data_IF_785859655922
#
_entry.id   IF_785859655922
#
_cell.length_a   1.000
_cell.length_b   1.000
_cell.length_c   1.000
_cell.angle_alpha   90.00
_cell.angle_beta   90.00
_cell.angle_gamma   90.00
#
_symmetry.space_group_name_H-M   'P 1'
#
loop_
_entity.id
_entity.type
_entity.pdbx_description
1 polymer ?
#
# COMPACT_ATOMS: atom_id res chain seq x y z
N UNK A 1 35.31 3.87 27.73
CA UNK A 1 34.77 4.24 26.76
C UNK A 1 34.37 3.38 25.99
N UNK A 2 33.46 2.56 25.63
CA UNK A 2 32.18 2.25 25.82
C UNK A 2 32.95 2.54 23.77
N UNK A 3 33.28 1.32 23.33
CA UNK A 3 33.35 1.55 21.48
C UNK A 3 31.83 0.89 21.17
N UNK A 4 31.50 1.65 20.88
CA UNK A 4 29.93 1.15 20.55
C UNK A 4 30.09 0.59 18.87
N UNK A 5 30.35 -0.77 19.39
CA UNK A 5 29.91 -1.67 17.74
C UNK A 5 28.35 -1.74 16.96
N UNK A 6 28.84 -1.12 15.93
CA UNK A 6 28.03 -0.81 14.92
C UNK A 6 27.93 -2.34 14.19
N UNK A 7 26.77 -2.75 14.16
CA UNK A 7 26.80 -3.67 13.30
C UNK A 7 26.23 -3.42 11.81
N UNK A 8 27.37 -3.69 11.01
CA UNK A 8 27.45 -3.57 9.70
C UNK A 8 25.77 -3.54 8.90
N UNK A 9 25.52 -2.74 8.00
CA UNK A 9 24.69 -2.65 7.20
C UNK A 9 24.32 -2.45 5.79
N UNK A 10 23.81 -2.78 5.00
CA UNK A 10 23.39 -2.43 3.87
C UNK A 10 22.36 -1.57 3.76
N UNK A 11 22.20 -0.42 3.12
CA UNK A 11 21.06 0.57 2.80
C UNK A 11 20.77 0.11 1.04
N UNK A 12 19.58 0.44 1.17
CA UNK A 12 18.45 -0.18 0.15
C UNK A 12 17.44 0.80 0.11
N UNK A 13 16.96 0.74 -1.05
CA UNK A 13 15.53 1.47 -1.73
C UNK A 13 15.17 0.80 -2.74
N UNK A 14 14.05 0.39 -2.81
CA UNK A 14 12.55 0.20 -3.80
C UNK A 14 12.08 1.14 -4.14
N UNK A 15 11.89 1.26 -5.33
CA UNK A 15 11.39 2.88 -5.93
C UNK A 15 10.66 2.61 -7.34
N UNK A 16 10.62 1.04 -7.18
CA UNK A 16 9.79 0.37 -8.46
C UNK A 16 10.16 0.65 -9.92
N UNK A 17 11.30 1.61 -10.16
CA UNK A 17 12.02 2.13 -11.71
C UNK A 17 12.58 1.12 -12.50
N UNK A 18 13.30 0.22 -11.68
CA UNK A 18 13.74 -1.14 -11.96
C UNK A 18 12.37 -2.38 -12.58
N UNK A 19 11.32 -1.94 -12.11
CA UNK A 19 9.90 -2.92 -12.93
C UNK A 19 9.43 -2.68 -14.22
N UNK A 20 9.81 -3.64 -14.68
CA UNK A 20 8.96 -3.21 -16.50
C UNK A 20 7.66 -3.44 -16.70
N UNK A 21 7.07 -2.17 -17.42
CA UNK A 21 5.82 -2.25 -17.38
C UNK A 21 5.44 -2.27 -19.17
N UNK A 22 3.77 -2.64 -18.96
CA UNK A 22 2.78 -2.62 -20.56
C UNK A 22 3.15 -1.24 -20.94
N UNK A 23 3.14 -0.80 -22.23
CA UNK A 23 2.08 0.82 -22.89
C UNK A 23 1.13 0.92 -22.40
N UNK A 24 0.33 0.23 -21.50
CA UNK A 24 -1.04 0.22 -20.17
C UNK A 24 -0.52 1.04 -19.60
N UNK A 25 1.03 1.07 -18.81
CA UNK A 25 1.82 1.75 -17.85
C UNK A 25 0.77 1.26 -16.54
N UNK A 26 0.56 0.16 -16.56
CA UNK A 26 0.33 -0.40 -15.08
C UNK A 26 0.21 -2.24 -15.45
N UNK A 27 0.78 -2.44 -14.44
CA UNK A 27 0.51 -4.11 -14.19
C UNK A 27 0.63 -5.12 -15.60
N UNK A 28 1.93 -6.06 -15.48
CA UNK A 28 2.26 -7.37 -16.64
C UNK A 28 1.49 -7.99 -16.29
N UNK A 29 0.76 -8.86 -17.37
CA UNK A 29 0.28 -10.31 -16.88
C UNK A 29 1.61 -11.39 -16.41
N UNK A 30 2.89 -11.11 -16.83
CA UNK A 30 3.57 -11.86 -16.75
C UNK A 30 4.05 -11.59 -15.07
N UNK A 31 3.74 -10.43 -14.62
CA UNK A 31 3.81 -10.51 -13.26
C UNK A 31 3.21 -11.05 -12.54
N UNK A 32 2.43 -11.99 -12.53
CA UNK A 32 1.28 -12.68 -11.79
C UNK A 32 1.91 -13.08 -10.90
N UNK A 33 0.82 -13.17 -9.62
CA UNK A 33 1.70 -13.54 -8.19
C UNK A 33 2.46 -13.04 -7.90
N UNK A 34 4.34 -12.50 -8.17
CA UNK A 34 4.79 -11.93 -7.38
C UNK A 34 5.99 -10.71 -8.61
N UNK A 35 6.45 -9.73 -7.93
CA UNK A 35 7.59 -9.25 -8.43
C UNK A 35 8.54 -8.72 -7.52
N UNK A 36 9.05 -7.94 -8.29
CA UNK A 36 10.80 -7.65 -7.55
C UNK A 36 10.82 -6.23 -7.94
N UNK A 37 11.11 -5.68 -6.51
CA UNK A 37 12.03 -3.97 -6.67
C UNK A 37 12.71 -3.49 -5.88
N UNK A 38 14.17 -3.72 -6.00
CA UNK A 38 15.39 -4.12 -5.37
C UNK A 38 15.48 -5.46 -4.93
N UNK A 39 15.52 -5.32 -3.46
CA UNK A 39 15.67 -6.70 -3.06
C UNK A 39 14.48 -7.52 -2.57
N UNK A 40 13.06 -6.52 -2.49
CA UNK A 40 11.69 -6.62 -2.23
C UNK A 40 11.19 -7.45 -3.09
N UNK A 41 10.33 -8.60 -2.69
CA UNK A 41 9.06 -9.28 -3.08
C UNK A 41 7.94 -8.31 -2.48
N UNK A 42 6.92 -8.07 -3.89
CA UNK A 42 5.92 -7.42 -4.04
C UNK A 42 4.95 -8.89 -4.24
N UNK A 43 4.18 -8.84 -3.62
CA UNK A 43 2.78 -9.98 -4.11
C UNK A 43 1.47 -9.73 -4.42
N UNK A 44 0.79 -10.42 -5.48
CA UNK A 44 -0.26 -9.96 -6.05
C UNK A 44 -1.16 -11.16 -6.67
N UNK A 45 -2.45 -11.21 -6.40
CA UNK A 45 -3.07 -12.00 -6.86
C UNK A 45 -4.18 -11.28 -8.20
N UNK A 46 -4.28 -12.00 -9.49
CA UNK A 46 -5.00 -11.79 -10.37
C UNK A 46 -5.58 -12.78 -10.95
N UNK A 47 -7.17 -12.51 -11.05
CA UNK A 47 -7.90 -13.13 -11.65
C UNK A 47 -8.41 -13.06 -13.09
N UNK A 48 -8.14 -14.01 -13.65
CA UNK A 48 -8.61 -14.01 -15.50
C UNK A 48 -10.00 -13.75 -15.75
N UNK A 49 -10.46 -14.65 -14.57
CA UNK A 49 -12.22 -14.51 -15.30
C UNK A 49 -12.81 -13.31 -15.42
N UNK A 50 -13.55 -13.37 -16.36
CA UNK A 50 -14.97 -12.02 -16.14
C UNK A 50 -14.15 -10.64 -17.32
N UNK A 51 -13.09 -10.89 -17.95
CA UNK A 51 -11.96 -9.83 -18.47
C UNK A 51 -11.02 -9.44 -17.39
N UNK A 52 -10.71 -9.99 -16.28
CA UNK A 52 -9.31 -10.00 -15.16
C UNK A 52 -9.69 -8.74 -14.23
N UNK A 53 -9.64 -9.23 -13.29
CA UNK A 53 -9.25 -8.25 -12.05
C UNK A 53 -8.27 -8.36 -10.74
N UNK A 54 -7.81 -7.57 -10.08
CA UNK A 54 -7.45 -7.62 -9.25
C UNK A 54 -7.80 -8.31 -8.27
N UNK A 55 -7.42 -9.53 -7.17
CA UNK A 55 -8.22 -9.84 -6.32
C UNK A 55 -7.35 -9.88 -5.04
N UNK A 56 -6.76 -8.53 -5.04
CA UNK A 56 -5.65 -8.12 -3.77
C UNK A 56 -4.87 -8.16 -4.40
N UNK A 57 -3.05 -7.84 -2.88
CA UNK A 57 -2.18 -7.22 -3.83
C UNK A 57 -1.25 -6.11 -4.12
N UNK A 58 -0.40 -6.29 -4.53
CA UNK A 58 0.59 -4.85 -4.80
C UNK A 58 1.00 -5.44 -6.31
N UNK A 59 0.38 -3.93 -6.80
CA UNK A 59 0.71 -3.88 -8.32
C UNK A 59 1.37 -2.83 -9.26
N UNK A 60 2.84 -2.60 -9.62
CA UNK A 60 3.26 -1.70 -10.23
C UNK A 60 2.32 -1.11 -11.12
N UNK A 61 2.66 0.22 -11.59
CA UNK A 61 1.85 1.55 -12.20
C UNK A 61 2.97 2.76 -12.41
N UNK A 62 2.61 3.41 -13.65
CA UNK A 62 3.14 4.62 -13.47
C UNK A 62 1.66 5.82 -13.92
N UNK A 63 0.76 5.40 -14.08
CA UNK A 63 -0.57 6.11 -14.46
C UNK A 63 -0.94 7.22 -13.36
N UNK A 64 -1.18 8.32 -14.07
CA UNK A 64 -1.30 9.60 -13.25
C UNK A 64 -2.29 10.36 -13.56
N UNK A 65 -3.59 9.94 -13.50
CA UNK A 65 -5.17 10.32 -13.87
C UNK A 65 -5.50 10.79 -12.34
N UNK A 66 -5.78 11.83 -11.93
CA UNK A 66 -6.25 12.62 -10.55
C UNK A 66 -7.45 12.67 -11.14
N UNK A 67 -8.42 12.64 -12.24
CA UNK A 67 -9.52 13.10 -12.45
C UNK A 67 -10.66 12.03 -12.58
N UNK A 68 -10.66 11.21 -12.94
CA UNK A 68 -11.10 10.33 -13.67
C UNK A 68 -11.87 9.64 -12.08
N UNK A 69 -13.47 9.53 -11.77
CA UNK A 69 -13.37 9.03 -10.66
C UNK A 69 -14.06 7.44 -10.93
N UNK A 70 -14.42 6.74 -9.74
CA UNK A 70 -14.68 5.25 -9.49
C UNK A 70 -13.65 4.03 -10.22
N UNK A 71 -14.50 2.70 -10.16
CA UNK A 71 -13.73 2.10 -10.72
C UNK A 71 -13.09 1.63 -11.55
N UNK A 72 -12.87 2.57 -12.51
CA UNK A 72 -12.14 2.69 -13.63
C UNK A 72 -10.60 3.09 -13.89
N UNK A 73 -10.49 3.59 -12.40
CA UNK A 73 -9.50 4.44 -12.05
C UNK A 73 -8.43 4.19 -10.82
N UNK A 74 -8.69 2.50 -11.01
CA UNK A 74 -8.13 1.59 -9.67
C UNK A 74 -6.68 2.24 -9.89
N UNK A 75 -5.50 2.50 -10.67
CA UNK A 75 -4.03 1.76 -10.58
C UNK A 75 -3.53 3.17 -10.78
N UNK A 76 -4.34 4.33 -10.91
CA UNK A 76 -3.52 5.75 -10.66
C UNK A 76 -3.52 6.47 -9.32
N UNK A 77 -2.34 7.47 -9.38
CA UNK A 77 -1.69 8.07 -7.82
C UNK A 77 -2.83 9.09 -8.00
N UNK A 78 -3.07 9.69 -7.23
CA UNK A 78 -3.88 11.16 -7.10
C UNK A 78 -2.82 11.90 -7.17
N UNK A 79 -2.08 12.44 -6.00
CA UNK A 79 -0.85 13.11 -6.38
C UNK A 79 -0.05 12.66 -7.63
N UNK A 80 0.56 13.85 -8.15
CA UNK A 80 1.77 13.53 -9.08
C UNK A 80 2.44 12.43 -8.92
N UNK A 81 2.86 11.60 -9.57
CA UNK A 81 4.12 10.51 -9.11
C UNK A 81 5.52 11.31 -9.80
N UNK A 82 6.63 10.82 -9.40
CA UNK A 82 7.89 11.56 -10.11
C UNK A 82 8.06 10.18 -11.28
N UNK A 83 7.54 8.84 -11.02
CA UNK A 83 8.31 7.78 -11.92
C UNK A 83 7.05 6.86 -11.69
N UNK A 84 7.50 5.44 -11.52
CA UNK A 84 6.75 4.47 -10.82
C UNK A 84 6.39 3.92 -9.82
N UNK A 85 5.48 3.28 -9.40
CA UNK A 85 5.17 3.42 -7.97
C UNK A 85 4.41 2.04 -8.24
N UNK A 86 3.48 1.87 -6.88
CA UNK A 86 2.74 0.44 -6.54
C UNK A 86 1.47 0.89 -6.03
N UNK A 87 0.65 0.18 -6.88
CA UNK A 87 -0.65 0.28 -6.11
C UNK A 87 -0.96 -1.08 -5.28
N UNK A 88 -1.48 -0.37 -4.22
CA UNK A 88 -1.83 -1.54 -2.74
C UNK A 88 -3.18 -1.94 -2.99
N UNK A 89 -3.59 -3.01 -3.24
CA UNK A 89 -5.60 -3.59 -2.73
C UNK A 89 -5.17 -4.73 -1.91
N UNK A 90 -5.84 -4.02 -1.21
CA UNK A 90 -6.23 -5.12 0.07
C UNK A 90 -7.63 -5.49 0.17
N UNK A 91 -7.90 -7.14 -0.13
CA UNK A 91 -9.60 -8.06 -0.30
C UNK A 91 -9.54 -8.27 1.24
N UNK A 92 -10.90 -8.39 1.81
CA UNK A 92 -11.17 -8.66 3.39
C UNK A 92 -11.48 -10.16 3.21
N UNK A 93 -11.50 -10.08 1.72
CA UNK A 93 -12.31 -11.98 1.22
C UNK A 93 -10.79 -13.06 1.23
N UNK A 94 -9.92 -12.14 1.19
CA UNK A 94 -8.57 -13.11 0.58
C UNK A 94 -8.00 -13.36 2.22
N UNK A 95 -7.57 -14.67 2.69
CA UNK A 95 -6.77 -15.10 3.61
C UNK A 95 -5.34 -14.40 3.49
N UNK A 96 -5.32 -13.19 4.57
CA UNK A 96 -3.70 -12.88 4.90
C UNK A 96 -2.64 -13.89 4.88
N UNK A 97 -3.04 -15.50 5.02
CA UNK A 97 -2.06 -16.33 5.47
C UNK A 97 -1.92 -16.82 4.15
N UNK A 98 -2.44 -16.54 3.65
CA UNK A 98 -2.05 -17.53 1.90
C UNK A 98 -0.70 -16.55 1.19
N UNK A 99 -0.38 -15.58 1.67
CA UNK A 99 0.39 -14.68 1.30
C UNK A 99 0.29 -13.34 -0.09
N UNK A 100 -0.59 -13.87 -0.48
CA UNK A 100 -0.60 -12.92 -1.90
C UNK A 100 -1.77 -11.48 -1.35
N UNK A 101 -2.25 -11.32 -0.25
CA UNK A 101 -2.96 -10.50 -0.25
C UNK A 101 -2.28 -8.82 0.18
N UNK A 102 -2.06 -8.27 -0.07
CA UNK A 102 -1.13 -6.63 -0.06
C UNK A 102 -0.05 -6.70 0.66
N UNK A 103 0.90 -7.52 0.62
CA UNK A 103 1.79 -8.03 0.96
C UNK A 103 3.45 -8.29 0.61
N UNK A 104 4.08 -7.12 1.55
CA UNK A 104 5.72 -7.55 0.79
C UNK A 104 6.62 -8.20 1.32
N UNK A 105 7.72 -8.51 1.14
CA UNK A 105 8.87 -9.80 1.31
C UNK A 105 10.07 -8.83 1.63
N UNK A 106 10.90 -8.77 2.87
CA UNK A 106 11.96 -8.31 2.73
C UNK A 106 13.04 -9.56 3.09
N UNK A 107 13.96 -9.66 2.68
CA UNK A 107 15.48 -9.83 2.64
C UNK A 107 15.81 -9.75 4.85
N UNK A 108 16.85 -10.81 5.32
CA UNK A 108 16.59 -10.90 6.64
C UNK A 108 18.18 -10.80 7.12
N UNK A 109 18.01 -10.32 7.97
CA UNK A 109 17.26 -9.23 9.11
C UNK A 109 17.55 -7.60 8.47
N UNK A 110 16.06 -7.31 8.66
CA UNK A 110 15.56 -6.09 7.90
C UNK A 110 15.26 -4.94 8.62
N UNK A 111 15.13 -3.74 8.74
CA UNK A 111 14.56 -3.18 9.44
C UNK A 111 13.83 -1.53 8.24
N UNK A 112 13.02 -1.76 7.67
CA UNK A 112 11.91 -0.89 6.85
C UNK A 112 12.08 0.76 7.88
N UNK A 113 12.60 1.61 7.01
CA UNK A 113 12.73 2.58 7.92
C UNK A 113 11.37 4.35 7.54
N UNK A 114 11.49 3.91 6.07
CA UNK A 114 10.02 4.39 5.89
C UNK A 114 9.02 4.32 4.36
N UNK A 115 8.22 3.92 4.55
CA UNK A 115 7.67 4.06 2.93
C UNK A 115 6.95 5.44 2.57
N UNK A 116 6.59 5.77 1.36
CA UNK A 116 6.10 6.81 0.72
C UNK A 116 4.32 6.29 0.64
N UNK A 117 3.15 6.75 0.90
CA UNK A 117 2.34 6.77 0.60
C UNK A 117 1.39 7.72 0.38
N UNK A 118 0.38 7.26 -0.50
CA UNK A 118 -0.01 8.81 -0.75
C UNK A 118 -1.75 7.76 -1.21
N UNK A 119 -2.85 8.62 -1.00
CA UNK A 119 -4.01 7.82 -1.68
C UNK A 119 -3.92 8.13 -3.45
N UNK A 120 -4.47 6.40 -3.73
CA UNK A 120 -5.47 6.23 -5.13
C UNK A 120 -5.89 7.20 -5.65
N UNK A 121 -6.09 7.57 -6.60
CA UNK A 121 -7.49 8.41 -6.98
C UNK A 121 -8.51 8.10 -6.87
N UNK A 122 -9.14 6.38 -7.31
CA UNK A 122 -10.23 5.84 -6.67
C UNK A 122 -10.31 5.79 -5.32
N UNK A 123 -9.75 5.68 -4.26
CA UNK A 123 -10.09 6.09 -2.82
C UNK A 123 -10.50 7.73 -2.52
N UNK A 124 -9.63 8.52 -3.25
CA UNK A 124 -9.78 9.65 -3.01
C UNK A 124 -10.79 10.30 -3.30
N UNK A 125 -11.59 9.92 -4.44
CA UNK A 125 -12.62 10.49 -4.81
C UNK A 125 -13.89 9.57 -4.50
N UNK A 126 -13.45 8.44 -3.74
CA UNK A 126 -14.73 7.96 -3.22
C UNK A 126 -14.96 8.45 -1.62
N UNK A 127 -13.62 9.06 -0.95
CA UNK A 127 -14.10 9.62 0.00
C UNK A 127 -14.09 10.72 -0.22
N UNK A 128 -13.79 11.96 -0.95
CA UNK A 128 -14.43 12.81 -0.93
C UNK A 128 -15.83 13.58 -1.58
N UNK A 129 -16.32 12.39 -2.65
CA UNK A 129 -17.52 12.47 -3.38
C UNK A 129 -18.29 11.53 -3.26
N UNK A 130 -18.11 10.61 -2.46
CA UNK A 130 -19.11 8.78 -2.27
C UNK A 130 -18.88 8.65 -3.61
N UNK A 131 -18.01 8.46 -4.81
CA UNK A 131 -18.48 8.27 -5.74
C UNK A 131 -17.54 7.11 -5.86
N UNK A 132 -17.48 5.71 -5.82
CA UNK A 132 -16.81 4.47 -6.08
C UNK A 132 -16.87 3.75 -7.18
N UNK A 133 -18.38 4.22 -8.55
CA UNK A 133 -18.81 3.71 -9.75
C UNK A 133 -19.82 2.62 -9.01
N UNK A 134 -19.87 1.90 -7.97
CA UNK A 134 -21.28 1.60 -7.86
C UNK A 134 -22.41 1.87 -6.93
N UNK A 135 -21.63 2.84 -6.44
CA UNK A 135 -23.04 3.78 -5.01
C UNK A 135 -23.10 3.15 -3.65
N UNK A 136 -22.04 1.85 -3.78
CA UNK A 136 -21.91 1.63 -2.08
C UNK A 136 -20.71 2.60 -0.83
N UNK A 137 -20.17 3.03 -1.35
CA UNK A 137 -19.63 4.73 -1.09
C UNK A 137 -20.55 5.67 -0.30
N UNK A 138 -20.06 6.50 0.56
CA UNK A 138 -20.65 7.89 0.63
C UNK A 138 -19.22 9.03 0.91
N UNK A 139 -19.48 10.00 0.46
CA UNK A 139 -18.77 11.47 1.11
C UNK A 139 -18.67 11.06 2.47
N UNK A 140 -17.56 11.31 2.76
CA UNK A 140 -16.93 11.90 4.33
C UNK A 140 -17.23 13.04 5.06
N UNK A 141 -17.64 12.89 6.18
CA UNK A 141 -18.18 14.20 7.12
C UNK A 141 -17.81 13.98 8.34
N UNK A 142 -18.28 15.07 9.12
CA UNK A 142 -17.69 15.10 10.61
C UNK A 142 -17.83 13.81 11.67
N UNK A 143 -16.68 13.35 12.48
CA UNK A 143 -16.23 12.60 12.78
C UNK A 143 -15.95 10.81 12.12
N UNK A 144 -15.74 10.90 10.68
CA UNK A 144 -15.44 9.94 9.69
C UNK A 144 -14.00 10.46 9.58
N UNK A 145 -13.28 9.20 9.29
CA UNK A 145 -11.75 8.53 8.81
C UNK A 145 -11.29 7.28 8.24
N UNK A 146 -10.62 7.36 7.60
CA UNK A 146 -9.51 6.28 6.55
C UNK A 146 -8.14 6.34 7.05
N UNK A 147 -7.55 4.86 7.07
CA UNK A 147 -6.22 4.76 8.05
C UNK A 147 -5.96 3.11 6.72
N UNK A 148 -4.26 3.60 6.33
CA UNK A 148 -3.65 2.72 6.16
C UNK A 148 -3.02 1.63 7.28
N UNK A 149 -2.89 0.66 7.56
CA UNK A 149 -2.11 -0.25 8.96
C UNK A 149 -0.92 -1.30 8.15
N UNK A 150 0.58 -0.74 8.52
CA UNK A 150 1.20 -1.46 7.98
C UNK A 150 1.57 -2.48 9.20
N UNK A 151 1.51 -3.74 9.34
CA UNK A 151 2.09 -4.79 10.21
C UNK A 151 3.33 -5.60 9.60
N UNK A 152 4.28 -5.12 10.65
CA UNK A 152 5.45 -6.01 10.35
C UNK A 152 5.47 -7.76 10.66
N UNK A 153 5.75 -8.63 10.41
CA UNK A 153 6.41 -9.54 10.96
C UNK A 153 7.82 -10.36 10.91
N UNK A 154 8.45 -11.47 12.11
CA UNK A 154 9.58 -11.66 11.68
C UNK A 154 9.29 -13.05 10.71
N UNK A 155 10.66 -13.89 10.65
CA UNK A 155 10.74 -14.98 9.50
C UNK A 155 10.10 -16.26 9.51
N UNK A 156 9.80 -16.20 11.59
CA UNK A 156 8.54 -17.19 11.93
C UNK A 156 7.38 -16.66 12.46
N UNK A 157 6.91 -15.87 11.45
CA UNK A 157 5.52 -15.31 11.52
C UNK A 157 5.24 -14.31 12.48
N UNK A 158 5.83 -14.39 13.59
CA UNK A 158 5.26 -13.35 14.52
C UNK A 158 5.52 -11.98 13.95
N UNK A 159 3.96 -11.56 14.74
CA UNK A 159 3.92 -9.87 15.13
C UNK A 159 4.70 -9.14 15.73
N UNK A 160 5.39 -8.13 15.19
CA UNK A 160 6.16 -7.08 15.37
C UNK A 160 6.01 -6.18 15.85
N UNK A 161 4.39 -5.95 15.74
CA UNK A 161 3.54 -4.39 15.62
C UNK A 161 3.20 -3.59 14.11
N UNK A 162 2.62 -2.83 14.78
CA UNK A 162 2.05 -1.92 13.68
C UNK A 162 2.15 -0.59 13.46
N UNK A 163 2.31 -0.31 12.24
CA UNK A 163 2.27 1.46 12.27
C UNK A 163 0.71 2.14 11.36
N UNK A 164 0.22 3.11 11.84
CA UNK A 164 -0.99 3.29 11.02
C UNK A 164 -1.08 4.75 10.77
N UNK A 165 -1.09 4.91 9.15
CA UNK A 165 -1.01 6.39 8.86
C UNK A 165 -2.55 6.98 8.29
N UNK A 166 -3.59 8.06 8.80
CA UNK A 166 -4.40 8.35 7.95
C UNK A 166 -4.83 8.52 7.05
N UNK A 167 -5.27 8.42 5.79
CA UNK A 167 -5.71 9.08 4.36
C UNK A 167 -6.61 9.38 4.18
N UNK A 168 -6.97 9.83 5.82
CA UNK A 168 -8.45 10.97 5.50
C UNK A 168 -8.82 11.01 7.42
N UNK A 169 -9.16 12.05 7.83
CA UNK A 169 -9.34 12.23 9.09
C UNK A 169 -10.06 13.38 9.36
N UNK A 170 -11.58 13.84 9.50
CA UNK A 170 -12.22 14.25 9.72
C UNK A 170 -12.89 14.28 11.08
N UNK A 171 -12.23 14.00 11.88
CA UNK A 171 -12.90 13.57 13.50
C UNK A 171 -12.10 15.40 14.26
N UNK A 172 -13.00 15.70 15.16
CA UNK A 172 -12.20 16.93 15.99
C UNK A 172 -12.21 17.85 15.10
N UNK A 173 -13.02 18.14 14.33
CA UNK A 173 -13.17 19.44 13.55
C UNK A 173 -12.20 19.57 12.27
N UNK A 174 -11.61 18.72 11.78
CA UNK A 174 -10.52 18.44 11.17
C UNK A 174 -11.73 18.03 9.37
N UNK A 175 -11.00 18.51 8.67
CA UNK A 175 -11.43 18.28 7.03
C UNK A 175 -9.94 17.87 6.38
N UNK A 176 -9.49 16.73 6.52
CA UNK A 176 -8.26 16.25 6.11
C UNK A 176 -8.41 15.06 5.46
N UNK A 177 -8.00 14.85 4.09
CA UNK A 177 -7.65 13.83 2.97
C UNK A 177 -6.39 14.33 2.43
N UNK A 178 -5.65 13.16 2.72
CA UNK A 178 -4.00 13.14 2.08
C UNK A 178 -3.65 13.76 0.63
N UNK A 179 -3.38 14.87 0.44
CA UNK A 179 -3.15 15.23 -1.29
C UNK A 179 -1.86 15.13 -2.20
N UNK A 180 -0.64 14.35 -1.05
CA UNK A 180 0.42 14.31 -1.36
C UNK A 180 0.92 12.98 -1.19
N UNK A 181 2.34 12.71 -1.25
CA UNK A 181 3.08 11.63 -0.73
C UNK A 181 3.57 12.13 0.61
N UNK A 182 3.25 11.05 1.50
CA UNK A 182 4.04 10.82 3.11
C UNK A 182 5.26 10.07 3.17
N UNK A 183 5.61 10.28 4.06
CA UNK A 183 7.03 9.68 4.62
C UNK A 183 6.07 8.71 5.60
N UNK A 184 6.14 7.63 5.74
CA UNK A 184 5.39 6.52 7.44
C UNK A 184 6.66 6.20 7.63
N UNK A 185 7.10 6.73 8.62
CA UNK A 185 8.03 6.03 9.64
C UNK A 185 8.12 4.57 9.92
N UNK A 186 8.37 3.44 9.61
CA UNK A 186 8.46 1.59 10.51
C UNK A 186 9.10 1.53 10.98
N UNK A 187 10.43 2.42 11.48
CA UNK A 187 11.32 1.87 12.21
C UNK A 187 10.66 0.91 13.36
N UNK A 188 9.59 1.30 14.29
CA UNK A 188 9.16 0.81 14.98
C UNK A 188 8.74 -0.66 15.28
N UNK A 189 9.16 -1.16 13.97
CA UNK A 189 8.50 -2.55 14.10
C UNK A 189 10.05 -3.26 14.09
N UNK A 190 10.97 -2.97 14.24
CA UNK A 190 12.33 -2.93 14.33
C UNK A 190 13.25 -3.39 13.72
N UNK A 191 14.39 -4.23 13.70
CA UNK A 191 15.20 -4.55 12.83
C UNK A 191 14.70 -6.73 12.35
N UNK A 192 14.04 -7.17 12.85
CA UNK A 192 13.89 -8.33 12.02
C UNK A 192 12.51 -8.55 11.39
N UNK A 193 12.15 -7.74 10.68
CA UNK A 193 11.08 -7.68 9.47
C UNK A 193 11.22 -8.84 8.27
N UNK A 194 10.88 -9.49 8.06
CA UNK A 194 10.81 -10.35 6.70
C UNK A 194 9.59 -9.92 6.10
N UNK A 195 8.27 -9.87 6.54
CA UNK A 195 6.95 -9.76 5.89
C UNK A 195 6.47 -8.10 6.57
N UNK A 196 5.78 -8.04 5.32
CA UNK A 196 4.97 -6.46 5.80
C UNK A 196 3.63 -6.88 5.27
N UNK A 197 2.88 -7.03 6.10
CA UNK A 197 1.58 -7.07 5.47
C UNK A 197 0.41 -5.00 5.61
N UNK A 198 -0.14 -4.86 4.30
CA UNK A 198 -1.09 -3.44 4.39
C UNK A 198 -2.12 -4.08 4.29
N UNK A 199 -2.84 -3.31 5.14
CA UNK A 199 -4.83 -3.26 5.60
C UNK A 199 -5.09 -2.01 6.01
N UNK A 200 -6.43 -2.13 5.93
CA UNK A 200 -7.20 -0.62 5.52
C UNK A 200 -8.53 -0.58 6.80
N UNK A 201 -8.76 0.44 7.24
CA UNK A 201 -9.59 0.18 7.99
C UNK A 201 -10.30 1.77 7.91
N UNK A 202 -11.66 1.98 8.64
CA UNK A 202 -12.49 3.13 8.47
C UNK A 202 -13.87 3.36 8.64
N UNK A 203 -14.32 4.21 8.66
CA UNK A 203 -15.73 5.06 9.57
C UNK A 203 -17.29 3.99 8.12
N UNK A 204 -16.69 4.37 6.97
CA UNK A 204 -17.73 4.19 5.92
C UNK A 204 -18.15 2.45 6.11
N UNK A 205 -18.83 1.50 6.87
CA UNK A 205 -18.77 0.38 6.73
C UNK A 205 -19.88 0.18 6.22
N UNK A 206 -20.87 -1.24 5.48
CA UNK A 206 -21.63 -1.41 5.32
C UNK A 206 -21.93 -2.79 5.37
N UNK A 207 -22.57 -3.42 5.10
CA UNK A 207 -23.00 -4.71 5.22
C UNK A 207 -21.89 -5.64 4.83
N UNK A 208 -21.19 -5.36 3.92
CA UNK A 208 -20.03 -6.65 3.62
C UNK A 208 -18.63 -5.88 3.74
N UNK A 209 -18.84 -4.94 4.84
CA UNK A 209 -17.07 -4.49 5.17
C UNK A 209 -16.98 -2.79 5.12
N UNK A 210 -15.93 -2.58 4.77
CA UNK A 210 -15.50 -1.25 4.41
C UNK A 210 -16.42 -1.11 3.39
N UNK A 211 -17.21 0.16 2.73
CA UNK A 211 -17.50 0.65 1.29
C UNK A 211 -16.42 1.13 0.71
N UNK A 212 -15.64 1.99 1.80
CA UNK A 212 -14.30 2.73 0.86
C UNK A 212 -13.35 1.86 0.49
N UNK A 213 -13.01 2.20 -0.92
CA UNK A 213 -12.23 1.25 -2.04
C UNK A 213 -10.93 1.09 -0.71
N UNK A 214 -10.13 0.22 -0.70
CA UNK A 214 -8.99 -0.48 0.07
C UNK A 214 -7.38 -0.34 -0.30
N UNK A 215 -7.77 1.01 -1.35
CA UNK A 215 -6.68 1.38 -1.99
C UNK A 215 -6.03 2.37 -1.95
N UNK A 216 -4.34 2.11 -1.49
CA UNK A 216 -3.58 3.43 -1.65
C UNK A 216 -2.16 3.09 -2.74
N UNK A 217 -1.62 4.11 -2.62
CA UNK A 217 -0.59 3.81 -3.75
C UNK A 217 1.09 4.28 -2.76
N UNK A 218 1.98 3.20 -2.61
CA UNK A 218 3.26 3.59 -2.27
C UNK A 218 4.53 3.72 -3.27
N UNK A 219 5.38 4.41 -2.84
CA UNK A 219 6.76 4.18 -3.35
C UNK A 219 7.67 4.59 -2.30
N UNK A 220 9.22 4.43 -2.64
CA UNK A 220 10.50 5.08 -2.08
C UNK A 220 10.26 4.11 -0.83
N UNK A 221 10.34 2.63 -0.58
CA UNK A 221 10.65 2.16 0.37
C UNK A 221 11.83 2.07 0.74
N UNK A 222 12.13 2.34 1.98
CA UNK A 222 14.03 2.83 2.53
C UNK A 222 13.89 1.83 3.44
N UNK A 223 14.98 0.82 3.10
CA UNK A 223 15.49 -0.29 4.39
C UNK A 223 17.28 -0.19 4.56
N UNK A 224 17.35 -1.41 5.79
CA UNK A 224 18.42 -2.04 6.09
C UNK A 224 18.72 -2.89 6.54
N UNK A 225 19.45 -3.67 5.71
CA UNK A 225 19.82 -5.07 5.56
C UNK A 225 20.96 -5.44 6.93
N UNK A 226 20.68 -6.02 7.87
CA UNK A 226 21.60 -6.30 8.55
C UNK A 226 22.37 -7.64 8.29
N UNK A 227 23.92 -7.51 8.40
CA UNK A 227 24.93 -9.06 8.39
C UNK A 227 24.69 -9.97 9.65
#
# INVERSE_FOLDING_TARGET
>A
MMVACTVPYYYGRADFEDVPLPDAGYFDADLLGAFKSADIIFTSEWVSEYGGYSNGGIYPSNLNDSVTTGILNQYSSYPKPEGKFAVVHYNDYVSSTEGNNATFILPEPTMVEYVRVANSTYTYWAIKTGDDGFGSCRAYKDGDWFKVTFTGYNACGENLGSVDYYLADFRNGKSFIEKGWANVSLVSLGKEVHKVSISFSGTDIGDYGLNTPTYCVIDEIDYRIYD
#
